data_IF_158743594995
#
_entry.id   IF_158743594995
#
_cell.length_a   1.000
_cell.length_b   1.000
_cell.length_c   1.000
_cell.angle_alpha   90.00
_cell.angle_beta   90.00
_cell.angle_gamma   90.00
#
_symmetry.space_group_name_H-M   'P 1'
#
loop_
_entity.id
_entity.type
_entity.pdbx_description
1 polymer ?
#
# COMPACT_ATOMS: atom_id res chain seq x y z
N UNK A 1 -11.36 20.78 -21.20
CA UNK A 1 -9.45 21.46 -21.32
C UNK A 1 -9.72 20.44 -19.66
N UNK A 2 -8.79 19.52 -20.02
CA UNK A 2 -8.40 19.26 -18.70
C UNK A 2 -7.87 19.95 -17.68
N UNK A 3 -8.13 20.44 -16.68
CA UNK A 3 -7.69 21.40 -15.45
C UNK A 3 -6.55 20.38 -14.95
N UNK A 4 -4.87 20.99 -15.49
CA UNK A 4 -3.90 20.44 -14.70
C UNK A 4 -3.92 19.91 -13.30
N UNK A 5 -3.59 18.66 -13.26
CA UNK A 5 -3.49 18.41 -11.40
C UNK A 5 -2.79 19.40 -10.68
N UNK A 6 -3.40 19.87 -9.61
CA UNK A 6 -2.64 20.63 -8.24
C UNK A 6 -1.06 19.41 -8.08
N UNK A 7 -0.73 21.08 -7.74
CA UNK A 7 0.88 20.16 -7.23
C UNK A 7 0.47 19.21 -5.87
N UNK A 8 -0.19 19.22 -5.40
CA UNK A 8 -0.65 18.35 -4.09
C UNK A 8 -1.32 17.08 -4.64
N UNK A 9 -1.94 17.33 -5.47
CA UNK A 9 -2.32 15.97 -6.32
C UNK A 9 -1.26 15.13 -6.53
N UNK A 10 -0.49 15.74 -7.37
CA UNK A 10 0.73 15.14 -8.47
C UNK A 10 1.97 14.68 -6.90
N UNK A 11 1.82 15.39 -5.89
CA UNK A 11 2.76 14.64 -4.53
C UNK A 11 1.53 13.49 -4.04
N UNK A 12 0.77 12.84 -4.54
CA UNK A 12 -0.27 11.80 -3.66
C UNK A 12 -0.12 10.79 -5.06
N UNK A 13 -0.50 11.34 -6.27
CA UNK A 13 -0.64 10.25 -7.80
C UNK A 13 0.80 9.80 -8.03
N UNK A 14 1.98 10.82 -7.85
CA UNK A 14 3.73 10.48 -9.00
C UNK A 14 3.97 8.85 -8.21
N UNK A 15 4.13 8.99 -6.53
CA UNK A 15 5.02 8.09 -6.56
C UNK A 15 3.99 6.36 -6.49
N UNK A 16 2.59 6.62 -6.20
CA UNK A 16 2.13 5.49 -6.63
C UNK A 16 1.77 5.11 -7.87
N UNK A 17 1.40 5.68 -8.94
CA UNK A 17 1.46 5.77 -10.42
C UNK A 17 3.09 4.82 -10.80
N UNK A 18 3.84 5.70 -10.47
CA UNK A 18 5.59 5.29 -10.36
C UNK A 18 5.77 3.84 -9.84
N UNK A 19 4.94 3.14 -8.67
CA UNK A 19 5.19 1.98 -8.17
C UNK A 19 4.17 1.05 -9.05
N UNK A 20 2.92 1.52 -9.64
CA UNK A 20 2.20 1.07 -10.75
C UNK A 20 2.91 0.48 -11.74
N UNK A 21 3.94 1.34 -12.36
CA UNK A 21 4.62 0.97 -13.66
C UNK A 21 5.69 0.10 -13.40
N UNK A 22 6.21 0.18 -11.94
CA UNK A 22 7.47 -0.65 -11.75
C UNK A 22 7.26 -2.13 -11.50
N UNK A 23 5.43 -2.00 -10.52
CA UNK A 23 4.75 -3.62 -10.70
C UNK A 23 4.34 -4.27 -11.83
N UNK A 24 4.19 -3.73 -12.66
CA UNK A 24 3.93 -4.26 -14.59
C UNK A 24 4.90 -4.41 -14.80
N UNK A 25 6.17 -3.26 -15.40
CA UNK A 25 7.65 -3.87 -15.71
C UNK A 25 8.10 -5.18 -15.23
N UNK A 26 7.70 -5.33 -13.94
CA UNK A 26 8.50 -6.82 -12.95
C UNK A 26 7.50 -7.80 -13.55
N UNK A 27 6.11 -7.56 -13.95
CA UNK A 27 5.41 -8.69 -14.49
C UNK A 27 5.81 -9.11 -15.88
N UNK A 28 6.42 -7.97 -16.67
CA UNK A 28 6.58 -8.65 -17.95
C UNK A 28 8.34 -8.68 -18.02
N UNK A 29 8.83 -8.80 -16.92
CA UNK A 29 10.74 -9.60 -17.00
C UNK A 29 10.34 -10.94 -17.16
N UNK A 30 11.52 -11.32 -17.96
CA UNK A 30 11.39 -12.74 -17.78
C UNK A 30 12.34 -12.91 -16.41
N UNK A 31 11.01 -14.28 -16.05
CA UNK A 31 11.98 -15.42 -14.74
C UNK A 31 13.25 -15.89 -15.23
N UNK A 32 13.20 -15.86 -16.43
CA UNK A 32 14.73 -16.69 -16.66
C UNK A 32 16.27 -15.63 -16.91
N UNK A 33 15.69 -14.17 -16.15
CA UNK A 33 16.92 -13.26 -16.88
C UNK A 33 17.62 -13.05 -17.98
N UNK A 34 16.68 -13.27 -19.09
CA UNK A 34 16.82 -13.45 -20.09
C UNK A 34 17.58 -12.01 -20.85
N UNK A 35 17.73 -10.91 -19.72
CA UNK A 35 17.41 -9.48 -20.11
C UNK A 35 18.24 -9.09 -19.57
N UNK A 36 19.34 -10.17 -18.48
CA UNK A 36 20.24 -9.93 -17.66
C UNK A 36 20.02 -9.19 -15.90
N UNK A 37 18.59 -9.05 -16.37
CA UNK A 37 18.20 -8.83 -14.66
C UNK A 37 17.51 -9.85 -14.15
N UNK A 38 17.98 -9.83 -13.04
CA UNK A 38 16.53 -10.76 -12.04
C UNK A 38 15.59 -9.99 -11.28
N UNK A 39 14.31 -10.37 -11.79
CA UNK A 39 13.11 -9.35 -11.75
C UNK A 39 12.90 -9.30 -10.17
N UNK A 40 13.24 -10.10 -9.14
CA UNK A 40 13.35 -9.93 -7.64
C UNK A 40 14.19 -8.34 -7.64
N UNK A 41 14.86 -8.03 -8.09
CA UNK A 41 15.76 -6.85 -7.74
C UNK A 41 14.61 -5.32 -8.31
N UNK A 42 13.77 -5.25 -9.31
CA UNK A 42 12.87 -4.48 -9.27
C UNK A 42 12.36 -4.13 -8.32
N UNK A 43 11.90 -4.52 -6.70
CA UNK A 43 11.41 -4.38 -5.71
C UNK A 43 12.70 -3.27 -5.35
N UNK A 44 13.90 -3.70 -5.12
CA UNK A 44 15.00 -2.79 -4.75
C UNK A 44 15.09 -1.09 -5.80
N UNK A 45 15.04 -1.55 -6.89
CA UNK A 45 14.42 -0.15 -7.85
C UNK A 45 13.32 0.64 -7.17
N UNK A 46 11.90 -0.32 -6.89
CA UNK A 46 10.68 0.69 -6.49
C UNK A 46 11.22 1.22 -5.35
N UNK A 47 12.28 0.58 -4.60
CA UNK A 47 12.16 1.49 -2.88
C UNK A 47 13.40 2.51 -3.32
N UNK A 48 13.77 2.74 -4.18
CA UNK A 48 14.74 3.73 -4.35
C UNK A 48 14.37 4.73 -4.39
N UNK A 49 13.36 4.19 -6.21
CA UNK A 49 12.12 5.28 -6.89
C UNK A 49 11.69 5.59 -6.13
N UNK A 50 10.52 5.75 -5.85
CA UNK A 50 9.27 5.56 -4.80
C UNK A 50 10.15 6.58 -3.43
N UNK A 51 10.93 6.01 -2.80
CA UNK A 51 11.36 6.72 -1.83
C UNK A 51 11.69 7.45 -2.06
N UNK A 52 12.48 8.15 -3.33
CA UNK A 52 12.84 9.27 -3.88
C UNK A 52 11.84 9.75 -4.02
N UNK A 53 10.80 9.38 -4.48
CA UNK A 53 9.58 10.28 -4.97
C UNK A 53 8.96 11.13 -3.81
N UNK A 54 8.68 9.57 -2.66
CA UNK A 54 8.37 10.83 -1.43
C UNK A 54 9.31 11.79 -0.89
N UNK A 55 10.31 11.42 -0.93
CA UNK A 55 11.13 12.14 0.25
C UNK A 55 11.57 13.65 -0.93
N UNK A 56 11.27 13.17 -1.95
CA UNK A 56 11.23 14.86 -3.23
C UNK A 56 9.82 16.02 -2.39
N UNK A 57 8.67 14.95 -2.55
CA UNK A 57 7.30 15.94 -2.22
C UNK A 57 7.19 15.77 -0.57
N UNK A 58 8.31 15.59 -0.12
CA UNK A 58 7.84 15.64 2.07
C UNK A 58 7.48 16.68 2.19
N UNK A 59 7.49 17.92 1.68
CA UNK A 59 6.88 19.33 2.19
C UNK A 59 5.49 19.54 1.60
N UNK A 60 4.89 18.44 0.65
CA UNK A 60 4.01 19.05 -0.24
C UNK A 60 2.53 18.04 0.57
N UNK A 61 2.98 17.26 1.89
CA UNK A 61 2.01 16.28 2.57
C UNK A 61 1.87 16.91 3.87
N UNK A 62 0.71 17.48 3.79
CA UNK A 62 -0.07 18.71 4.99
C UNK A 62 -0.38 17.44 5.75
N UNK A 63 -0.68 15.96 5.57
CA UNK A 63 -1.60 15.15 6.30
C UNK A 63 -0.07 14.25 7.21
N UNK A 64 1.24 14.80 7.32
CA UNK A 64 2.26 14.35 7.94
C UNK A 64 2.83 15.30 8.26
N UNK A 65 2.23 16.11 9.16
CA UNK A 65 3.47 16.97 9.59
C UNK A 65 3.10 16.49 11.27
N UNK A 66 3.56 17.74 12.30
CA UNK A 66 3.78 17.12 13.67
C UNK A 66 2.29 16.88 14.21
N UNK A 67 1.98 18.15 13.73
CA UNK A 67 0.45 18.72 14.53
C UNK A 67 -0.35 17.18 13.99
N UNK A 68 -0.30 16.45 13.35
CA UNK A 68 -1.52 15.69 12.92
C UNK A 68 -0.75 14.24 13.43
N UNK A 69 0.32 14.35 14.42
CA UNK A 69 0.75 12.61 14.92
C UNK A 69 -0.14 12.32 15.89
N UNK A 70 -0.19 11.14 15.53
CA UNK A 70 -1.21 10.02 16.33
C UNK A 70 -0.97 10.34 18.44
N UNK A 71 -2.34 10.07 19.06
CA UNK A 71 -1.68 10.11 20.15
C UNK A 71 -1.41 8.09 20.43
N UNK A 72 -0.79 8.15 21.75
CA UNK A 72 -0.14 6.68 22.04
C UNK A 72 -1.68 5.66 22.03
N UNK A 73 -2.93 6.34 22.29
CA UNK A 73 -4.34 5.62 22.19
C UNK A 73 -4.48 5.46 20.29
N UNK A 74 -4.24 6.61 19.96
CA UNK A 74 -4.81 5.98 18.59
C UNK A 74 -3.37 5.64 17.59
N UNK A 75 -2.20 5.53 18.18
CA UNK A 75 -1.07 4.49 17.46
C UNK A 75 -1.73 2.85 17.82
N UNK A 76 -2.10 3.00 19.23
CA UNK A 76 -2.50 1.42 19.40
C UNK A 76 -3.72 1.10 19.01
N UNK A 77 -4.31 2.17 19.00
CA UNK A 77 -5.66 1.77 17.87
C UNK A 77 -5.16 0.90 16.26
N UNK A 78 -4.78 1.96 15.76
CA UNK A 78 -3.71 1.56 14.72
C UNK A 78 -3.08 -0.03 14.14
N UNK A 79 -2.41 -0.21 15.59
CA UNK A 79 -1.40 -1.77 15.55
C UNK A 79 -2.59 -2.68 16.02
N UNK A 80 -3.63 -2.78 16.26
CA UNK A 80 -4.91 -3.59 16.79
C UNK A 80 -5.45 -4.23 15.73
N UNK A 81 -5.64 -2.82 14.86
CA UNK A 81 -6.68 -2.88 13.46
C UNK A 81 -5.54 -3.73 12.58
N UNK A 82 -4.58 -3.13 11.93
CA UNK A 82 -3.57 -3.46 11.19
C UNK A 82 -3.50 -5.32 11.78
N UNK A 83 -3.55 -5.47 12.82
CA UNK A 83 -2.91 -7.04 13.63
C UNK A 83 -4.27 -7.96 12.66
N UNK A 84 -5.85 -7.03 13.20
CA UNK A 84 -7.21 -8.08 12.85
C UNK A 84 -6.89 -8.04 11.55
N UNK A 85 -6.51 -6.42 10.33
CA UNK A 85 -6.38 -6.83 9.20
C UNK A 85 -5.85 -7.87 8.50
N UNK A 86 -4.70 -8.39 8.92
CA UNK A 86 -4.03 -9.16 8.74
C UNK A 86 -4.22 -10.60 8.96
N UNK A 87 -4.64 -11.19 10.35
CA UNK A 87 -5.07 -12.45 10.63
C UNK A 87 -6.42 -12.33 9.62
N UNK A 88 -7.15 -11.67 9.03
CA UNK A 88 -8.11 -11.87 8.18
C UNK A 88 -7.83 -12.15 6.27
N UNK A 89 -6.72 -11.00 6.39
CA UNK A 89 -5.99 -11.36 5.05
C UNK A 89 -5.67 -12.40 4.82
N UNK A 90 -4.85 -13.21 5.53
CA UNK A 90 -4.40 -14.60 5.29
C UNK A 90 -5.60 -15.33 5.56
N UNK A 91 -7.18 -15.47 5.82
CA UNK A 91 -8.04 -16.52 5.67
C UNK A 91 -9.06 -15.98 4.65
N UNK A 92 -9.06 -14.83 3.80
CA UNK A 92 -10.19 -14.60 3.04
C UNK A 92 -9.46 -15.41 1.50
N UNK A 93 -9.19 -15.60 1.06
CA UNK A 93 -8.31 -16.59 0.35
C UNK A 93 -8.89 -17.60 -0.06
N UNK A 94 -10.51 -18.30 0.02
CA UNK A 94 -10.90 -19.00 -0.94
C UNK A 94 -10.91 -18.63 -2.54
N UNK A 95 -11.69 -19.61 -3.19
CA UNK A 95 -10.75 -19.27 -4.62
C UNK A 95 -11.98 -18.04 -5.37
N UNK A 96 -12.99 -18.02 -4.75
CA UNK A 96 -14.02 -17.09 -4.92
C UNK A 96 -14.25 -15.72 -4.22
N UNK A 97 -12.77 -15.67 -3.51
CA UNK A 97 -12.12 -14.10 -2.97
C UNK A 97 -11.11 -13.83 -3.75
N UNK A 98 -10.94 -14.65 -4.24
CA UNK A 98 -9.85 -14.19 -5.46
C UNK A 98 -10.04 -13.75 -6.93
N UNK A 99 -9.31 -12.48 -7.38
CA UNK A 99 -9.34 -11.88 -8.74
C UNK A 99 -8.43 -12.51 -9.36
N UNK A 100 -8.29 -13.17 -11.11
CA UNK A 100 -7.66 -13.07 -11.69
C UNK A 100 -6.36 -14.13 -10.89
N UNK A 101 -5.16 -13.71 -11.76
CA UNK A 101 -3.65 -14.95 -11.16
C UNK A 101 -2.81 -13.97 -10.45
N UNK A 102 -2.07 -14.24 -9.04
CA UNK A 102 -1.02 -13.44 -9.23
C UNK A 102 0.22 -13.07 -10.55
N UNK A 103 0.47 -12.20 -10.61
CA UNK A 103 1.36 -11.24 -11.85
C UNK A 103 2.81 -12.19 -11.48
N UNK A 104 2.87 -12.11 -10.48
CA UNK A 104 4.59 -13.53 -10.34
C UNK A 104 4.66 -13.32 -8.53
N UNK A 105 4.62 -14.84 -8.04
CA UNK A 105 4.62 -15.05 -6.61
C UNK A 105 6.60 -14.65 -6.56
N UNK A 106 6.87 -13.61 -5.13
CA UNK A 106 8.03 -13.64 -5.06
C UNK A 106 8.86 -14.87 -4.40
N UNK A 107 9.56 -15.14 -4.68
CA UNK A 107 10.21 -16.35 -4.50
C UNK A 107 11.78 -15.78 -4.20
N UNK A 108 12.16 -15.47 -2.97
CA UNK A 108 13.49 -15.50 -2.09
C UNK A 108 14.20 -16.31 -1.93
N UNK A 109 14.41 -17.24 -3.10
CA UNK A 109 15.29 -18.43 -3.06
C UNK A 109 16.51 -18.22 -3.52
N UNK A 110 17.55 -19.30 -3.47
CA UNK A 110 18.56 -19.38 -4.80
C UNK A 110 18.34 -20.50 -5.15
N UNK A 111 19.03 -20.98 -6.15
CA UNK A 111 19.13 -22.61 -6.99
C UNK A 111 19.38 -23.21 -5.71
N UNK A 112 20.06 -23.36 -4.55
CA UNK A 112 19.63 -24.32 -3.63
C UNK A 112 18.49 -24.65 -2.93
N UNK A 113 17.40 -23.37 -2.78
CA UNK A 113 16.29 -23.33 -1.71
C UNK A 113 16.84 -22.58 -0.56
N UNK A 114 17.74 -22.27 -0.68
CA UNK A 114 18.13 -20.76 0.67
C UNK A 114 17.75 -19.93 0.40
N UNK A 115 17.38 -19.41 1.71
CA UNK A 115 16.86 -17.77 1.51
C UNK A 115 17.83 -16.69 1.38
N UNK A 116 17.47 -15.69 0.32
CA UNK A 116 17.94 -14.73 -0.14
C UNK A 116 17.77 -13.87 0.79
N UNK A 117 18.10 -13.49 2.13
CA UNK A 117 17.72 -12.45 2.78
C UNK A 117 18.17 -11.32 2.77
N UNK A 118 19.12 -10.90 1.96
CA UNK A 118 18.90 -9.17 1.53
C UNK A 118 17.77 -9.16 0.34
N UNK A 119 17.29 -9.94 0.12
CA UNK A 119 15.91 -9.73 -1.20
C UNK A 119 14.81 -9.46 -0.17
N UNK A 120 14.74 -10.70 0.69
CA UNK A 120 13.80 -10.85 2.04
C UNK A 120 13.42 -8.97 2.86
N UNK A 121 14.65 -8.67 3.00
CA UNK A 121 14.62 -7.25 3.70
C UNK A 121 14.30 -6.48 3.18
N UNK A 122 15.02 -6.28 1.53
CA UNK A 122 14.36 -5.06 0.37
C UNK A 122 12.79 -5.24 0.56
N UNK A 123 12.56 -6.07 0.46
CA UNK A 123 10.86 -6.09 -0.01
C UNK A 123 10.14 -6.28 1.24
N UNK A 124 10.90 -6.22 2.38
CA UNK A 124 9.79 -6.80 3.25
C UNK A 124 9.77 -4.91 4.15
N UNK A 125 10.86 -4.33 4.07
CA UNK A 125 11.02 -2.85 4.53
C UNK A 125 9.94 -1.88 3.17
N UNK A 126 10.10 -2.25 2.05
CA UNK A 126 9.07 -1.46 1.20
C UNK A 126 8.17 -1.74 1.31
N UNK A 127 7.43 -3.39 1.50
CA UNK A 127 5.91 -3.52 1.64
C UNK A 127 5.46 -2.56 3.10
N UNK A 128 6.37 -2.96 4.11
CA UNK A 128 5.91 -2.50 5.10
C UNK A 128 6.08 -0.95 5.87
N UNK A 129 6.94 -0.09 5.10
CA UNK A 129 7.64 1.04 5.20
C UNK A 129 7.05 2.38 4.53
N UNK A 130 7.37 1.94 3.17
CA UNK A 130 7.05 2.30 1.81
C UNK A 130 6.19 2.53 1.13
N UNK A 131 5.16 1.45 1.33
CA UNK A 131 3.91 0.86 0.44
C UNK A 131 2.87 1.67 1.29
N UNK A 132 3.17 1.93 2.72
CA UNK A 132 1.40 2.02 3.40
C UNK A 132 1.51 3.42 3.36
N UNK A 133 2.82 4.43 3.60
CA UNK A 133 2.73 5.59 3.06
C UNK A 133 2.53 6.44 1.53
N UNK A 134 2.71 5.40 0.69
CA UNK A 134 2.58 5.75 -0.73
C UNK A 134 1.09 5.63 -0.98
N UNK A 135 0.68 4.74 -0.31
CA UNK A 135 -0.40 4.01 -0.38
C UNK A 135 -1.99 4.93 -0.01
N UNK A 136 -1.43 4.92 1.65
CA UNK A 136 -2.68 6.11 2.49
C UNK A 136 -2.59 7.18 1.80
N UNK A 137 -1.78 7.93 1.01
CA UNK A 137 -1.25 9.46 0.58
C UNK A 137 -2.27 9.05 -0.66
N UNK A 138 -2.08 8.05 -1.54
CA UNK A 138 -3.10 7.86 -3.06
C UNK A 138 -4.73 7.64 -2.43
N UNK A 139 -4.71 6.83 -1.35
CA UNK A 139 -6.43 6.15 -1.52
C UNK A 139 -6.89 7.06 -0.78
N UNK A 140 -5.98 7.69 0.56
CA UNK A 140 -7.18 8.25 1.21
C UNK A 140 -7.28 10.03 1.43
N UNK A 141 -5.80 10.14 1.42
CA UNK A 141 -5.46 11.91 1.66
C UNK A 141 -5.94 12.46 -0.06
N UNK A 142 -5.85 11.82 -1.43
CA UNK A 142 -6.19 11.96 -2.50
C UNK A 142 -7.54 11.45 -2.71
N UNK A 143 -7.35 10.35 -3.34
CA UNK A 143 -8.79 9.41 -4.20
C UNK A 143 -9.86 9.39 -3.48
N UNK A 144 -9.96 9.46 -2.08
CA UNK A 144 -11.24 9.10 -1.32
C UNK A 144 -11.48 10.73 -1.35
N UNK A 145 -10.85 11.48 -1.01
CA UNK A 145 -11.23 13.01 -0.66
C UNK A 145 -11.51 13.86 -1.84
N UNK A 146 -10.80 13.46 -2.98
CA UNK A 146 -11.41 13.58 -4.31
C UNK A 146 -12.66 13.20 -4.90
N UNK A 147 -13.11 12.13 -4.79
CA UNK A 147 -14.37 11.37 -4.91
C UNK A 147 -15.14 12.76 -4.50
N UNK A 148 -14.98 12.91 -3.15
CA UNK A 148 -15.57 14.27 -2.46
C UNK A 148 -15.90 15.35 -3.33
N UNK A 149 -14.55 15.74 -3.22
CA UNK A 149 -14.40 17.24 -3.93
C UNK A 149 -13.59 17.78 -4.68
N UNK A 150 -13.18 17.74 -5.84
CA UNK A 150 -11.53 18.33 -6.93
C UNK A 150 -11.18 18.80 -5.93
N UNK A 151 -11.18 19.86 -4.52
CA UNK A 151 -10.64 20.59 -3.95
C UNK A 151 -9.83 19.61 -2.66
N UNK A 152 -9.81 18.58 -3.25
CA UNK A 152 -9.58 17.41 -1.92
C UNK A 152 -8.84 18.25 -0.79
N UNK A 153 -8.17 18.98 -0.78
CA UNK A 153 -7.29 19.25 0.51
C UNK A 153 -8.30 19.94 1.35
N UNK A 154 -9.48 20.52 0.92
CA UNK A 154 -10.22 21.32 2.09
C UNK A 154 -11.54 20.37 2.42
N UNK A 155 -11.57 19.57 2.18
CA UNK A 155 -12.14 18.30 2.61
C UNK A 155 -11.67 17.62 4.12
N UNK A 156 -12.19 18.12 5.14
CA UNK A 156 -11.54 17.19 6.36
C UNK A 156 -11.85 16.36 6.03
N UNK A 157 -11.24 14.88 6.78
CA UNK A 157 -11.11 13.47 6.54
C UNK A 157 -12.28 13.00 6.83
N UNK A 158 -12.70 13.68 8.29
CA UNK A 158 -14.18 13.16 9.15
C UNK A 158 -15.57 13.19 8.39
N UNK A 159 -15.16 14.20 7.35
CA UNK A 159 -16.50 15.12 6.61
C UNK A 159 -16.82 14.22 5.59
N UNK A 160 -15.93 13.21 5.24
CA UNK A 160 -15.68 12.22 3.61
C UNK A 160 -17.07 11.16 3.73
N UNK A 161 -18.20 12.09 2.20
CA UNK A 161 -19.19 10.78 2.76
C UNK A 161 -19.19 9.42 2.39
N UNK A 162 -20.05 8.30 2.49
CA UNK A 162 -20.19 7.05 2.88
C UNK A 162 -19.88 6.80 0.81
N UNK A 163 -20.27 7.54 0.24
CA UNK A 163 -20.11 7.88 -1.21
C UNK A 163 -18.54 7.78 -1.73
N UNK A 164 -17.65 8.24 -1.34
CA UNK A 164 -16.47 8.44 -1.59
C UNK A 164 -15.73 7.70 -0.70
N UNK A 165 -16.19 6.89 0.61
CA UNK A 165 -15.51 6.01 0.75
C UNK A 165 -16.06 4.30 0.16
N UNK A 166 -17.19 4.40 -0.28
CA UNK A 166 -17.28 3.08 -1.24
C UNK A 166 -16.79 3.22 -2.08
N UNK A 167 -16.47 4.19 -3.55
CA UNK A 167 -15.89 4.57 -4.83
C UNK A 167 -14.90 4.03 -4.49
N UNK A 168 -14.00 4.97 -3.60
CA UNK A 168 -12.46 4.72 -3.10
C UNK A 168 -11.89 3.28 -3.07
N UNK A 169 -12.24 3.16 -1.85
CA UNK A 169 -12.45 1.39 -1.64
C UNK A 169 -12.74 0.10 -2.90
N UNK A 170 -14.07 0.20 -3.66
CA UNK A 170 -14.26 -0.16 -4.70
C UNK A 170 -13.13 -0.22 -5.79
N UNK A 171 -12.09 0.79 -6.07
CA UNK A 171 -10.95 1.12 -7.10
C UNK A 171 -10.38 0.19 -5.80
N UNK A 172 -9.39 0.59 -5.03
CA UNK A 172 -8.46 0.02 -4.43
C UNK A 172 -8.83 -1.55 -4.67
N UNK A 173 -9.97 -1.86 -4.16
CA UNK A 173 -9.97 -3.31 -4.16
C UNK A 173 -9.48 -4.04 -5.80
N UNK A 174 -9.61 -2.91 -6.69
CA UNK A 174 -9.39 -3.73 -8.06
C UNK A 174 -7.70 -3.68 -8.37
N UNK A 175 -7.22 -3.11 -7.71
CA UNK A 175 -5.58 -3.35 -7.51
C UNK A 175 -5.36 -4.27 -6.48
N UNK A 176 -5.75 -5.47 -6.44
CA UNK A 176 -5.94 -6.98 -5.56
C UNK A 176 -6.66 -8.13 -6.03
N UNK A 177 -5.67 -8.88 -6.21
CA UNK A 177 -6.00 -10.01 -6.51
C UNK A 177 -7.11 -10.66 -5.16
N UNK A 178 -7.09 -10.72 -4.02
CA UNK A 178 -7.40 -10.91 -2.90
C UNK A 178 -8.24 -10.29 -2.57
N UNK A 179 -9.74 -9.76 -3.77
CA UNK A 179 -10.82 -8.75 -4.04
C UNK A 179 -11.37 -8.76 -2.27
N UNK A 180 -12.19 -9.41 -1.24
CA UNK A 180 -12.60 -9.84 -0.63
C UNK A 180 -11.73 -8.99 0.54
N UNK A 181 -10.59 -9.74 1.03
CA UNK A 181 -9.63 -8.92 2.17
C UNK A 181 -8.98 -7.65 1.59
N UNK A 182 -8.91 -7.24 0.46
CA UNK A 182 -9.12 -5.81 0.00
C UNK A 182 -10.11 -4.58 0.46
N UNK A 183 -11.14 -5.22 0.22
CA UNK A 183 -12.07 -4.02 0.34
C UNK A 183 -12.34 -4.34 2.05
N UNK A 184 -12.43 -5.77 2.71
CA UNK A 184 -12.15 -5.26 4.42
C UNK A 184 -10.85 -4.57 4.48
N UNK A 185 -9.83 -4.46 4.21
CA UNK A 185 -8.32 -3.66 4.65
C UNK A 185 -8.70 -1.91 4.08
N UNK A 186 -9.63 -1.97 3.02
CA UNK A 186 -9.86 -0.72 2.25
C UNK A 186 -11.04 -0.26 3.61
N UNK A 187 -12.04 -0.60 3.59
CA UNK A 187 -12.73 -0.39 4.60
C UNK A 187 -12.59 0.27 6.16
N UNK A 188 -11.47 -0.70 6.49
CA UNK A 188 -10.61 -0.61 7.67
C UNK A 188 -10.11 0.29 7.90
N UNK A 189 -9.10 1.12 7.33
CA UNK A 189 -8.47 1.98 7.32
C UNK A 189 -8.64 3.39 6.81
N UNK A 190 -10.33 3.22 5.89
CA UNK A 190 -10.86 4.55 5.75
C UNK A 190 -11.65 5.10 7.08
N UNK A 191 -12.45 4.28 7.55
CA UNK A 191 -12.87 4.11 8.75
C UNK A 191 -11.70 4.83 10.07
N UNK A 192 -10.27 4.37 9.56
CA UNK A 192 -9.24 4.69 10.61
C UNK A 192 -8.95 6.26 10.47
N UNK A 193 -8.86 6.59 9.06
CA UNK A 193 -8.94 7.87 8.85
C UNK A 193 -9.82 8.89 8.95
N UNK A 194 -11.41 8.88 8.96
CA UNK A 194 -12.42 9.21 9.01
C UNK A 194 -12.64 9.17 10.38
N UNK A 195 -12.75 8.37 11.14
CA UNK A 195 -12.48 8.54 12.54
C UNK A 195 -11.46 9.59 13.60
N UNK A 196 -10.48 9.52 12.88
CA UNK A 196 -9.23 10.16 13.89
C UNK A 196 -8.98 11.36 12.54
N UNK A 197 -9.02 11.71 11.96
CA UNK A 197 -8.66 13.04 10.94
C UNK A 197 -6.81 12.72 10.54
N UNK A 198 -6.57 11.56 11.01
CA UNK A 198 -5.07 11.51 11.43
C UNK A 198 -4.81 10.14 9.89
N UNK A 199 -3.71 10.86 8.95
CA UNK A 199 -3.16 9.77 8.02
C UNK A 199 -2.34 8.96 8.35
N UNK A 200 -1.76 9.18 9.60
CA UNK A 200 -0.85 8.35 10.46
C UNK A 200 -1.15 7.04 10.89
N UNK A 201 -2.43 6.88 11.49
CA UNK A 201 -2.89 5.98 12.06
C UNK A 201 -3.90 4.92 10.76
N UNK A 202 -4.18 4.80 9.86
CA UNK A 202 -4.33 4.29 8.45
C UNK A 202 -2.78 3.65 8.35
N UNK A 203 -2.30 4.80 8.16
CA UNK A 203 -0.60 4.28 7.68
C UNK A 203 0.41 3.11 8.64
N UNK A 204 -0.14 3.24 9.95
CA UNK A 204 0.72 2.73 11.24
C UNK A 204 -0.11 0.86 11.26
N UNK A 205 -1.17 1.53 10.66
CA UNK A 205 -2.51 0.11 10.73
C UNK A 205 -2.10 -0.66 9.57
N UNK A 206 -1.89 -0.27 8.10
CA UNK A 206 -0.92 -0.87 6.86
C UNK A 206 0.67 -1.23 7.31
N UNK A 207 1.20 -0.69 7.99
CA UNK A 207 2.88 -0.98 8.09
C UNK A 207 2.64 -2.01 9.23
N UNK A 208 1.77 -2.07 10.06
CA UNK A 208 1.77 -3.67 10.98
C UNK A 208 1.28 -4.23 10.22
N UNK A 209 0.02 -4.66 9.18
CA UNK A 209 -0.30 -5.51 8.50
C UNK A 209 0.55 -5.95 7.43
N UNK A 210 1.12 -5.52 6.84
CA UNK A 210 2.40 -5.87 5.80
C UNK A 210 3.61 -6.36 6.77
N UNK A 211 3.88 -5.53 7.93
CA UNK A 211 4.77 -6.02 8.58
C UNK A 211 4.64 -7.47 9.50
N UNK A 212 3.70 -7.57 9.80
CA UNK A 212 3.28 -9.03 10.34
C UNK A 212 3.01 -9.94 9.02
N UNK A 213 2.32 -9.97 7.93
CA UNK A 213 2.47 -10.72 6.93
C UNK A 213 3.42 -11.18 6.25
N UNK A 214 4.67 -10.06 6.31
CA UNK A 214 6.14 -10.46 5.98
C UNK A 214 6.95 -11.57 6.71
N UNK A 215 6.78 -11.00 8.34
CA UNK A 215 7.30 -11.97 8.90
C UNK A 215 6.38 -13.91 8.90
N UNK A 216 4.86 -13.34 8.82
CA UNK A 216 4.03 -14.88 8.65
C UNK A 216 4.49 -15.91 7.38
N UNK A 217 4.39 -14.57 6.25
CA UNK A 217 4.80 -15.37 5.09
C UNK A 217 6.61 -15.85 4.97
N UNK A 218 7.37 -15.54 5.48
CA UNK A 218 9.11 -16.09 5.94
C UNK A 218 8.61 -17.51 6.52
N UNK A 219 8.35 -17.18 7.51
CA UNK A 219 7.91 -18.07 8.70
C UNK A 219 7.61 -19.59 8.18
N UNK A 220 6.17 -19.35 7.39
CA UNK A 220 5.29 -20.37 6.91
C UNK A 220 5.70 -21.09 5.35
N UNK A 221 6.98 -20.18 4.76
CA UNK A 221 6.63 -20.53 3.64
C UNK A 221 5.23 -20.09 2.14
N UNK A 222 4.67 -19.86 2.72
CA UNK A 222 3.49 -19.05 2.02
C UNK A 222 3.69 -17.87 1.32
N UNK A 223 4.81 -18.16 0.11
CA UNK A 223 4.91 -17.16 -1.11
C UNK A 223 3.91 -16.72 -1.87
N UNK A 224 2.91 -17.49 -1.92
CA UNK A 224 2.05 -16.47 -2.60
C UNK A 224 1.22 -15.62 -2.01
N UNK A 225 1.79 -15.08 -0.71
CA UNK A 225 0.95 -14.09 -0.53
C UNK A 225 1.63 -12.93 -0.72
N UNK A 226 2.94 -13.14 -1.37
CA UNK A 226 4.30 -11.70 -1.62
C UNK A 226 3.99 -11.96 -3.42
#
# INVERSE_FOLDING_TARGET
MALPLSRAALARTVPFAAFMVLLLVRGEVPPSGSWGLDPRWIYGITVLVVGGLLAWFWRDYGELVPQTRPSLSEAALGVVVGVAVFALWIRLDAPWMTLGSPSATFLPLDPQGQLMWPLIVVRWVGASLLVPVMEELFWRSFLMRWVQSQQFESVPPQSVGLKAIVLSTFVFMLAHTLWLAAVVAGLAYAWLYVRTGKLWVPIIAHAVTNGVLGVWVVMTGKWAFW
#
